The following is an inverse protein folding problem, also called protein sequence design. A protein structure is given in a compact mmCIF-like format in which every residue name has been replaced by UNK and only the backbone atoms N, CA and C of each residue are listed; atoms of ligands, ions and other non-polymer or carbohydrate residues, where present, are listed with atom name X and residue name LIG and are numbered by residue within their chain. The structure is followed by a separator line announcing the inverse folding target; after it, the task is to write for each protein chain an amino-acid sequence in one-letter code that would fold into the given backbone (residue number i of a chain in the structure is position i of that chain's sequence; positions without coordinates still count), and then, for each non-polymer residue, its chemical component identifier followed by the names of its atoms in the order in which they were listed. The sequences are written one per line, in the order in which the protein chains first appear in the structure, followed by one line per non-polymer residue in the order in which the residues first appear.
data_IF_998322484815
#
_entry.id   IF_998322484815
#
_cell.length_a   1.000
_cell.length_b   1.000
_cell.length_c   1.000
_cell.angle_alpha   90.00
_cell.angle_beta   90.00
_cell.angle_gamma   90.00
#
_symmetry.space_group_name_H-M   'P 1'
#
loop_
_entity.id
_entity.type
_entity.pdbx_description
1 polymer ?
#
# COMPACT_ATOMS: atom_id res chain seq x y z
N UNK A 1 6.58 -10.02 2.08
CA UNK A 1 6.50 -9.04 2.80
C UNK A 1 5.81 -8.83 4.01
N UNK A 2 6.59 -8.56 4.91
CA UNK A 2 5.84 -7.73 6.15
C UNK A 2 5.05 -6.76 5.98
N UNK A 3 3.84 -5.76 6.13
CA UNK A 3 3.42 -4.68 6.29
C UNK A 3 2.70 -4.35 7.35
N UNK A 4 2.61 -3.32 8.27
CA UNK A 4 1.47 -2.92 8.94
C UNK A 4 0.43 -2.88 7.97
N UNK A 5 -0.81 -2.49 9.15
CA UNK A 5 -1.54 -2.60 8.94
C UNK A 5 -2.62 -1.40 9.68
N UNK A 6 -1.43 -0.53 9.69
CA UNK A 6 -1.38 1.09 11.10
C UNK A 6 -2.86 1.99 9.97
N UNK A 7 -1.94 1.83 9.03
CA UNK A 7 -3.27 2.89 8.37
C UNK A 7 -4.77 2.49 8.03
N UNK A 8 -4.94 1.06 8.00
CA UNK A 8 -6.30 0.51 7.90
C UNK A 8 -6.69 0.54 9.17
N UNK A 9 -6.18 0.27 9.98
CA UNK A 9 -6.59 0.46 11.72
C UNK A 9 -7.15 1.68 12.25
N UNK A 10 -5.95 3.12 11.66
CA UNK A 10 -6.25 4.22 12.12
C UNK A 10 -7.46 5.17 11.03
N UNK A 11 -7.90 4.28 9.93
CA UNK A 11 -9.10 4.73 9.08
C UNK A 11 -10.45 4.37 9.54
N UNK A 12 -10.24 2.48 9.88
CA UNK A 12 -11.61 1.94 10.68
C UNK A 12 -12.13 3.06 11.75
N UNK A 13 -11.20 3.42 12.22
CA UNK A 13 -11.55 4.55 13.95
C UNK A 13 -11.43 5.74 14.45
N UNK A 14 -11.32 5.84 12.78
CA UNK A 14 -11.64 7.72 12.93
C UNK A 14 -10.47 8.53 13.25
N UNK A 15 -9.29 7.68 13.31
CA UNK A 15 -7.95 8.28 14.22
C UNK A 15 -6.87 8.95 13.09
N UNK A 16 -6.06 9.91 13.73
CA UNK A 16 -5.22 11.07 13.13
C UNK A 16 -4.01 10.86 13.76
N UNK A 17 -2.75 10.81 13.26
CA UNK A 17 -1.28 10.40 13.80
C UNK A 17 -1.07 11.55 15.00
N UNK A 18 -1.36 12.42 15.34
CA UNK A 18 -1.99 13.26 16.21
C UNK A 18 -2.49 12.36 17.17
N UNK A 19 -3.82 11.85 17.18
CA UNK A 19 -4.28 11.07 18.47
C UNK A 19 -3.57 10.18 18.81
N UNK A 20 -2.67 9.29 18.10
CA UNK A 20 -1.62 8.50 18.47
C UNK A 20 -0.88 8.28 19.04
N UNK A 21 0.21 9.84 18.73
CA UNK A 21 0.88 10.61 19.50
C UNK A 21 0.91 11.16 20.86
N UNK A 22 -0.68 12.08 20.93
CA UNK A 22 -0.73 12.06 22.28
C UNK A 22 -1.29 10.72 23.28
N UNK A 23 -1.45 9.58 22.68
CA UNK A 23 -2.12 8.40 23.22
C UNK A 23 -1.08 7.61 23.72
N UNK A 24 -0.20 7.72 23.20
CA UNK A 24 0.86 6.09 23.06
C UNK A 24 2.42 7.11 22.97
N UNK A 25 2.87 8.30 23.13
CA UNK A 25 4.05 8.72 23.18
C UNK A 25 4.83 8.59 21.96
N UNK A 26 4.12 7.63 21.40
CA UNK A 26 5.53 7.60 20.00
C UNK A 26 5.25 8.40 19.28
N UNK A 27 6.83 8.86 18.63
CA UNK A 27 7.20 9.78 17.79
C UNK A 27 6.54 10.02 16.43
N UNK A 28 5.74 11.27 15.91
CA UNK A 28 5.11 11.21 14.89
C UNK A 28 5.83 10.53 13.78
N UNK A 29 6.84 10.85 13.43
CA UNK A 29 7.93 10.30 13.00
C UNK A 29 8.40 8.72 12.56
N UNK A 30 8.01 8.38 13.47
CA UNK A 30 7.79 6.80 13.99
C UNK A 30 6.25 6.16 13.29
N UNK A 31 5.51 6.67 14.02
CA UNK A 31 3.98 6.69 12.95
C UNK A 31 3.73 6.74 11.84
N UNK A 32 4.39 7.88 11.41
CA UNK A 32 4.63 7.65 9.72
C UNK A 32 5.24 6.33 9.14
N UNK A 33 6.37 6.33 9.63
CA UNK A 33 6.70 5.65 8.78
C UNK A 33 6.17 4.12 8.94
N UNK A 34 5.88 3.65 10.16
CA UNK A 34 5.13 2.23 10.14
C UNK A 34 3.99 2.72 9.08
N UNK A 35 3.15 3.56 8.85
CA UNK A 35 1.85 4.11 7.94
C UNK A 35 2.25 3.58 6.81
N UNK A 36 2.99 4.12 6.25
CA UNK A 36 3.65 3.84 5.30
C UNK A 36 4.27 2.35 4.67
N UNK A 37 4.82 1.76 5.40
CA UNK A 37 6.06 0.46 5.51
C UNK A 37 6.93 1.13 4.70
N UNK A 38 7.80 2.41 5.33
CA UNK A 38 8.83 2.72 4.56
C UNK A 38 10.18 2.41 5.62
N UNK A 39 10.05 1.92 6.91
CA UNK A 39 10.50 1.48 7.16
C UNK A 39 11.32 0.29 7.49
N UNK A 40 12.49 -0.09 8.00
CA UNK A 40 13.70 -0.74 7.93
C UNK A 40 12.86 -1.73 9.17
N UNK A 41 12.01 -1.55 10.36
CA UNK A 41 11.82 -2.29 11.29
C UNK A 41 11.38 -1.32 12.20
N UNK A 42 10.52 -2.43 13.62
CA UNK A 42 9.76 -1.13 14.53
C UNK A 42 10.09 -2.02 15.77
N UNK A 43 10.59 -1.43 17.13
CA UNK A 43 10.74 -2.12 18.27
C UNK A 43 9.54 -2.37 18.57
N UNK A 44 9.74 -3.75 19.51
CA UNK A 44 8.32 -4.64 19.87
C UNK A 44 7.54 -3.79 20.85
N UNK A 45 8.04 -2.52 21.67
CA UNK A 45 7.48 -2.10 22.98
C UNK A 45 6.57 -0.65 22.08
N UNK A 46 7.05 -0.59 20.86
CA UNK A 46 5.95 0.37 20.08
C UNK A 46 4.52 -0.24 19.38
N UNK A 47 5.24 -1.79 19.15
CA UNK A 47 4.03 -2.57 18.21
C UNK A 47 3.18 -2.97 19.82
N UNK A 48 3.50 -3.28 21.00
CA UNK A 48 3.18 -3.57 21.89
C UNK A 48 2.06 -2.15 22.38
N UNK A 49 2.57 -1.02 22.22
CA UNK A 49 1.67 0.49 22.90
C UNK A 49 0.66 0.17 21.97
N UNK A 50 0.87 0.42 20.40
CA UNK A 50 0.09 0.28 19.12
C UNK A 50 -1.33 -0.45 19.52
N UNK A 51 -0.99 -1.89 19.46
CA UNK A 51 -1.95 -2.95 20.00
C UNK A 51 -2.93 -2.47 21.05
N UNK A 52 -1.80 -2.55 21.64
CA UNK A 52 -3.01 -2.34 23.03
C UNK A 52 -3.75 -1.03 23.05
N UNK A 53 -3.32 -0.16 22.56
CA UNK A 53 -4.68 1.26 22.25
C UNK A 53 -5.20 0.64 21.60
N UNK A 54 -4.94 0.44 20.28
CA UNK A 54 -5.94 -0.23 19.16
C UNK A 54 -6.81 -1.27 19.54
N UNK A 55 -6.71 -2.17 20.87
CA UNK A 55 -7.07 -3.53 20.88
C UNK A 55 -6.76 -4.40 20.23
N UNK A 56 -5.89 -4.40 19.54
CA UNK A 56 -5.59 -5.61 18.22
C UNK A 56 -4.26 -6.56 18.50
N UNK A 57 -4.65 -7.68 18.24
CA UNK A 57 -3.32 -8.48 18.36
C UNK A 57 -2.18 -8.50 16.71
N UNK A 58 -0.86 -8.54 16.99
CA UNK A 58 -0.33 -8.34 16.32
C UNK A 58 -0.71 -9.24 15.24
N UNK A 59 -0.99 -10.12 15.16
CA UNK A 59 -2.03 -10.93 14.03
C UNK A 59 -2.43 -9.94 13.42
N UNK A 60 -3.21 -9.29 13.98
CA UNK A 60 -4.27 -8.20 13.43
C UNK A 60 -3.93 -7.12 12.96
N UNK A 61 -2.03 -6.53 14.09
CA UNK A 61 -1.85 -5.42 13.45
C UNK A 61 -0.64 -5.56 11.81
N UNK A 62 -0.09 -6.97 11.79
CA UNK A 62 0.48 -7.21 10.76
C UNK A 62 -0.13 -7.67 9.48
N UNK A 63 0.53 -7.56 8.22
CA UNK A 63 0.22 -8.91 7.33
C UNK A 63 1.20 -8.96 6.43
N UNK A 64 0.97 -10.04 5.76
CA UNK A 64 2.16 -10.89 5.16
C UNK A 64 1.95 -10.74 4.11
N UNK A 65 2.47 -10.19 3.24
CA UNK A 65 2.30 -11.09 1.54
C UNK A 65 3.48 -11.05 0.66
N UNK A 66 3.35 -11.99 0.04
CA UNK A 66 4.55 -12.13 -0.99
C UNK A 66 4.85 -11.27 -2.18
N UNK A 67 4.12 -10.76 -2.55
CA UNK A 67 3.77 -9.87 -2.99
C UNK A 67 3.88 -8.60 -2.78
N UNK A 68 4.64 -7.64 -3.63
CA UNK A 68 4.40 -5.54 -3.64
C UNK A 68 3.83 -5.59 -4.61
N UNK A 69 2.57 -4.59 -4.80
CA UNK A 69 2.04 -4.24 -6.11
C UNK A 69 1.78 -2.75 -6.04
N UNK A 70 2.41 -2.39 -7.12
CA UNK A 70 2.42 -0.73 -7.50
C UNK A 70 1.51 -0.38 -9.28
N UNK A 71 0.68 -0.11 -9.01
CA UNK A 71 -0.04 0.96 -10.10
C UNK A 71 0.57 1.99 -10.47
N UNK A 72 0.65 2.54 -11.75
CA UNK A 72 1.54 3.76 -11.88
C UNK A 72 0.21 4.12 -13.36
N UNK A 73 -0.27 5.13 -13.25
CA UNK A 73 -0.36 5.56 -14.72
C UNK A 73 0.63 5.81 -15.84
N UNK A 74 0.05 5.48 -16.81
CA UNK A 74 1.07 5.85 -17.83
C UNK A 74 0.41 7.01 -18.53
N UNK A 75 1.34 7.85 -18.85
CA UNK A 75 1.14 9.56 -19.28
C UNK A 75 0.74 8.77 -21.10
N UNK A 76 -1.16 9.08 -21.25
CA UNK A 76 -1.21 9.03 -22.86
C UNK A 76 -0.91 10.24 -23.34
N UNK A 77 -0.93 10.09 -24.87
CA UNK A 77 -0.27 11.22 -25.22
C UNK A 77 -1.06 11.42 -26.21
N UNK A 78 -2.18 11.11 -25.95
CA UNK A 78 -3.97 11.80 -26.92
C UNK A 78 -4.22 12.99 -26.08
N UNK A 79 -4.75 14.04 -26.30
CA UNK A 79 -5.08 15.00 -26.03
C UNK A 79 -6.53 14.92 -24.78
N UNK A 80 -7.11 13.73 -24.80
CA UNK A 80 -7.42 13.38 -23.33
C UNK A 80 -7.35 13.27 -21.78
N UNK A 81 -7.79 14.52 -21.15
CA UNK A 81 -7.11 14.03 -19.71
C UNK A 81 -7.51 12.71 -19.11
N UNK A 82 -8.05 12.01 -19.94
CA UNK A 82 -8.22 10.43 -19.49
C UNK A 82 -7.17 9.56 -19.26
N UNK A 83 -6.38 8.97 -18.67
CA UNK A 83 -5.37 7.89 -18.82
C UNK A 83 -6.40 6.71 -19.14
N UNK A 84 -5.15 6.32 -19.89
CA UNK A 84 -5.86 4.80 -21.07
C UNK A 84 -4.96 4.23 -20.49
N UNK A 85 -3.82 4.04 -20.47
CA UNK A 85 -2.91 2.97 -19.83
C UNK A 85 -2.32 3.24 -18.46
N UNK A 86 -2.59 1.94 -17.80
CA UNK A 86 -2.12 1.57 -16.09
C UNK A 86 -0.59 0.94 -16.41
N UNK A 87 0.50 1.12 -15.62
CA UNK A 87 1.02 0.34 -15.94
C UNK A 87 1.33 -0.45 -14.14
N UNK A 88 1.16 -1.39 -14.39
CA UNK A 88 1.09 -2.99 -12.65
C UNK A 88 2.44 -3.36 -12.65
N UNK A 89 3.17 -3.19 -11.10
CA UNK A 89 4.45 -3.65 -11.00
C UNK A 89 4.16 -4.20 -9.85
N UNK A 90 4.72 -5.77 -10.13
CA UNK A 90 4.29 -6.63 -9.02
C UNK A 90 5.77 -7.15 -8.48
N UNK A 91 6.49 -7.26 -7.04
CA UNK A 91 7.75 -7.52 -6.82
C UNK A 91 7.38 -8.96 -5.98
N UNK A 92 7.83 -9.64 -6.10
CA UNK A 92 8.03 -10.87 -5.41
C UNK A 92 9.23 -10.88 -4.01
N UNK A 93 9.49 -12.22 -3.44
CA UNK A 93 10.17 -12.06 -2.16
C UNK A 93 12.09 -12.12 -2.96
N UNK A 94 11.97 -12.22 -3.77
CA UNK A 94 13.67 -12.36 -4.94
C UNK A 94 13.50 -11.17 -5.13
N UNK A 95 12.85 -10.37 -5.20
CA UNK A 95 12.96 -8.74 -6.02
C UNK A 95 12.69 -9.36 -7.70
N UNK A 96 12.32 -10.02 -7.73
CA UNK A 96 11.91 -10.24 -9.35
C UNK A 96 10.54 -8.80 -9.49
N UNK A 97 10.72 -8.19 -10.95
CA UNK A 97 9.20 -7.78 -11.20
C UNK A 97 8.74 -8.20 -12.22
N UNK A 98 7.52 -8.55 -12.33
CA UNK A 98 6.67 -8.77 -13.28
C UNK A 98 6.19 -7.20 -13.81
N UNK A 99 6.17 -6.92 -15.29
CA UNK A 99 5.21 -5.75 -15.71
C UNK A 99 4.17 -5.87 -16.42
N UNK A 100 2.67 -5.19 -15.89
CA UNK A 100 1.78 -5.67 -16.80
C UNK A 100 1.06 -3.78 -17.17
N UNK A 101 0.92 -3.95 -18.43
CA UNK A 101 0.42 -2.78 -19.23
C UNK A 101 -1.12 -3.33 -19.13
N UNK A 102 -1.93 -2.47 -19.01
CA UNK A 102 -3.42 -2.34 -18.89
C UNK A 102 -3.69 -1.32 -19.35
N UNK A 103 -4.72 -1.37 -20.88
CA UNK A 103 -5.19 -0.41 -21.45
C UNK A 103 -6.66 -0.70 -21.42
N UNK A 104 -7.15 0.59 -21.14
CA UNK A 104 -8.79 0.79 -20.55
C UNK A 104 -9.42 1.33 -21.88
N UNK A 105 -10.32 0.42 -22.57
CA UNK A 105 -10.66 0.13 -23.71
C UNK A 105 -12.21 0.94 -22.89
N UNK A 106 -12.94 2.13 -23.66
CA UNK A 106 -14.20 2.26 -23.34
C UNK A 106 -14.96 1.85 -24.48
N UNK A 107 -16.46 1.05 -24.45
CA UNK A 107 -16.67 0.64 -25.55
C UNK A 107 -18.81 0.85 -24.89
N UNK A 108 -18.59 2.09 -25.10
CA UNK A 108 -20.56 2.21 -24.89
C UNK A 108 -20.38 2.36 -22.87
N UNK A 109 -21.32 1.61 -22.22
CA UNK A 109 -21.51 1.41 -21.16
C UNK A 109 -20.59 0.90 -20.21
N UNK A 110 -20.20 0.01 -20.99
CA UNK A 110 -18.28 -0.78 -20.32
C UNK A 110 -17.69 -0.24 -20.72
N UNK A 111 -16.19 -0.94 -19.91
CA UNK A 111 -15.07 -0.77 -19.79
C UNK A 111 -14.34 -2.34 -19.96
N UNK A 112 -13.46 -2.54 -21.29
CA UNK A 112 -12.58 -3.69 -21.55
C UNK A 112 -11.07 -3.42 -21.06
N UNK A 113 -10.45 -4.52 -20.41
CA UNK A 113 -9.36 -4.36 -20.04
C UNK A 113 -8.52 -5.34 -20.46
N UNK A 114 -8.11 -5.07 -21.48
CA UNK A 114 -7.03 -6.01 -22.22
C UNK A 114 -5.58 -5.78 -21.08
N UNK A 115 -4.89 -7.08 -20.91
CA UNK A 115 -4.01 -7.24 -20.37
C UNK A 115 -2.64 -7.99 -21.05
N UNK A 116 -1.28 -6.76 -21.17
CA UNK A 116 -0.28 -7.97 -21.78
C UNK A 116 0.66 -8.20 -20.73
N UNK A 117 1.31 -9.07 -20.51
CA UNK A 117 2.47 -9.60 -19.75
C UNK A 117 3.74 -8.99 -20.47
N UNK A 118 4.70 -8.02 -19.35
CA UNK A 118 5.92 -7.89 -19.67
C UNK A 118 6.66 -8.31 -18.26
N UNK A 119 7.81 -9.21 -18.69
CA UNK A 119 8.71 -9.69 -17.99
C UNK A 119 9.80 -8.91 -18.24
N UNK A 120 10.44 -8.06 -16.91
CA UNK A 120 11.91 -7.82 -16.94
C UNK A 120 12.84 -8.80 -15.49
N UNK A 121 13.75 -8.65 -15.64
CA UNK A 121 15.00 -9.31 -14.68
C UNK A 121 16.15 -8.87 -14.06
#
# INVERSE_FOLDING_TARGET
MIQSRLSVLMAERGLKIADLYEETGISKTTLMAITENNGKGVQYDTVDKLCNFLGVTPCEFFEYSPYLMNVDVVKNNSNTNIPTDFEITIKNQNYEKLFYLVNIIYSGDSYDIPVKKDEYK
#
